data_IF_356323870072
#
_entry.id   IF_356323870072
#
_cell.length_a   1.000
_cell.length_b   1.000
_cell.length_c   1.000
_cell.angle_alpha   90.00
_cell.angle_beta   90.00
_cell.angle_gamma   90.00
#
_symmetry.space_group_name_H-M   'P 1'
#
loop_
_entity.id
_entity.type
_entity.pdbx_description
1 polymer ?
#
# COMPACT_ATOMS: atom_id res chain seq x y z
N UNK A 1 5.35 24.35 3.60
CA UNK A 1 3.92 24.31 3.42
C UNK A 1 3.90 22.70 2.64
N UNK A 2 2.79 21.81 3.03
CA UNK A 2 2.84 20.61 2.91
C UNK A 2 1.52 20.60 1.40
N UNK A 3 2.37 19.74 0.39
CA UNK A 3 1.52 19.48 -0.51
C UNK A 3 0.59 18.86 -0.86
N UNK A 4 -0.69 19.94 -0.60
CA UNK A 4 -1.89 19.01 -0.72
C UNK A 4 -2.06 17.98 -1.79
N UNK A 5 -1.72 18.33 -3.00
CA UNK A 5 -1.71 17.21 -4.19
C UNK A 5 -1.62 16.26 -4.11
N UNK A 6 -0.16 16.10 -3.38
CA UNK A 6 0.26 14.57 -3.54
C UNK A 6 -0.47 14.54 -2.02
N UNK A 7 -0.67 14.85 -1.37
CA UNK A 7 -1.79 13.92 0.03
C UNK A 7 -2.69 13.35 -0.19
N UNK A 8 -3.40 14.14 -1.58
CA UNK A 8 -4.91 13.61 -2.00
C UNK A 8 -4.46 12.22 -2.43
N UNK A 9 -3.66 12.37 -3.66
CA UNK A 9 -2.78 11.23 -4.71
C UNK A 9 -2.26 9.77 -3.62
N UNK A 10 -1.56 10.26 -2.71
CA UNK A 10 -1.27 8.79 -1.96
C UNK A 10 -2.14 8.67 -1.18
N UNK A 11 -2.98 9.30 -0.53
CA UNK A 11 -4.28 8.87 0.27
C UNK A 11 -5.11 7.83 -0.87
N UNK A 12 -5.02 8.23 -2.27
CA UNK A 12 -6.17 7.19 -2.82
C UNK A 12 -5.17 6.25 -3.36
N UNK A 13 -4.12 6.92 -3.71
CA UNK A 13 -3.24 5.11 -3.90
C UNK A 13 -3.38 3.91 -2.88
N UNK A 14 -3.04 4.48 -1.26
CA UNK A 14 -2.99 3.70 -0.31
C UNK A 14 -4.88 2.85 -0.51
N UNK A 15 -5.41 3.80 -0.53
CA UNK A 15 -6.62 3.14 -0.60
C UNK A 15 -6.80 1.78 -1.41
N UNK A 16 -6.28 2.67 -3.14
CA UNK A 16 -6.64 1.80 -3.78
C UNK A 16 -5.83 0.15 -3.52
N UNK A 17 -4.26 0.45 -3.26
CA UNK A 17 -3.75 -0.47 -2.54
C UNK A 17 -4.12 -2.00 -1.59
N UNK A 18 -5.02 -1.07 -0.63
CA UNK A 18 -5.65 -1.95 0.58
C UNK A 18 -6.50 -2.57 -0.08
N UNK A 19 -7.53 -2.26 -0.75
CA UNK A 19 -8.13 -2.82 -2.03
C UNK A 19 -7.85 -3.99 -2.75
N UNK A 20 -6.99 -3.95 -3.67
CA UNK A 20 -6.60 -5.11 -3.92
C UNK A 20 -5.51 -5.69 -3.40
N UNK A 21 -5.29 -5.67 -1.99
CA UNK A 21 -4.69 -6.47 -1.22
C UNK A 21 -5.93 -7.23 -0.57
N UNK A 22 -6.99 -6.50 -0.29
CA UNK A 22 -7.88 -7.51 0.10
C UNK A 22 -8.11 -8.33 -0.70
N UNK A 23 -8.08 -8.21 -2.01
CA UNK A 23 -8.79 -9.08 -2.96
C UNK A 23 -8.24 -10.36 -3.59
N UNK A 24 -6.87 -9.65 -3.36
CA UNK A 24 -5.77 -10.62 -3.73
C UNK A 24 -5.54 -11.94 -2.45
N UNK A 25 -5.71 -11.32 -1.70
CA UNK A 25 -5.57 -12.31 -0.28
C UNK A 25 -6.90 -12.97 0.21
N UNK A 26 -8.07 -12.32 -0.35
CA UNK A 26 -8.95 -13.09 0.28
C UNK A 26 -9.64 -12.78 1.72
N UNK A 27 -9.61 -11.71 2.20
CA UNK A 27 -9.56 -10.94 3.56
C UNK A 27 -10.38 -9.55 3.42
N UNK A 28 -11.25 -9.37 4.57
CA UNK A 28 -11.60 -8.16 5.05
C UNK A 28 -10.43 -6.57 4.84
N UNK A 29 -11.00 -6.09 4.11
CA UNK A 29 -10.35 -4.63 4.25
C UNK A 29 -9.68 -3.97 5.79
N UNK A 30 -10.05 -4.46 6.83
CA UNK A 30 -9.51 -4.11 7.92
C UNK A 30 -8.14 -4.63 8.41
N UNK A 31 -8.34 -6.13 7.73
CA UNK A 31 -7.18 -6.95 7.73
C UNK A 31 -6.21 -6.21 6.86
N UNK A 32 -6.72 -6.53 5.83
CA UNK A 32 -5.86 -5.45 4.89
C UNK A 32 -4.60 -4.52 5.02
N UNK A 33 -5.96 -3.38 5.84
CA UNK A 33 -5.30 -1.96 6.45
C UNK A 33 -4.45 -2.29 6.96
N UNK A 34 -3.93 -3.20 8.05
CA UNK A 34 -3.26 -3.57 8.95
C UNK A 34 -2.10 -3.81 8.35
N UNK A 35 -2.00 -5.25 7.74
CA UNK A 35 -1.08 -5.60 6.86
C UNK A 35 0.03 -4.29 5.90
N UNK A 36 -0.78 -3.23 5.43
CA UNK A 36 -0.27 -2.21 4.69
C UNK A 36 0.22 -1.17 5.34
N UNK A 37 -0.02 -1.12 6.95
CA UNK A 37 0.20 -0.19 7.70
C UNK A 37 1.48 -0.40 8.41
N UNK A 38 2.02 -1.81 7.81
CA UNK A 38 3.08 -1.95 8.64
C UNK A 38 4.27 -2.52 7.53
N UNK A 39 3.84 -2.11 6.30
CA UNK A 39 4.51 -2.64 5.25
C UNK A 39 5.97 -1.23 5.41
N UNK A 40 6.72 -1.49 4.55
CA UNK A 40 7.89 -0.75 4.31
C UNK A 40 7.21 -0.21 2.94
N UNK A 41 6.34 -0.74 2.22
CA UNK A 41 5.18 0.44 0.81
C UNK A 41 5.06 1.71 2.06
N UNK A 42 4.28 1.28 2.64
CA UNK A 42 3.55 2.52 3.49
C UNK A 42 4.40 3.59 3.90
N UNK A 43 5.70 2.93 4.11
CA UNK A 43 6.73 4.26 4.82
C UNK A 43 7.11 4.80 3.34
N UNK A 44 7.66 3.98 2.57
CA UNK A 44 7.85 5.00 1.20
C UNK A 44 6.69 5.90 0.78
N UNK A 45 5.64 5.06 0.70
CA UNK A 45 4.44 6.28 -0.25
C UNK A 45 4.78 7.41 0.64
N UNK A 46 4.63 7.46 2.08
CA UNK A 46 4.31 8.74 3.06
C UNK A 46 5.50 9.27 2.93
N UNK A 47 6.68 8.73 2.44
CA UNK A 47 7.89 10.05 1.88
C UNK A 47 7.84 10.03 0.68
N UNK A 48 7.32 9.59 -0.24
CA UNK A 48 7.11 10.14 -1.37
C UNK A 48 8.20 10.11 -2.20
N UNK A 49 8.72 8.40 -2.14
CA UNK A 49 10.24 7.87 -2.68
C UNK A 49 9.80 7.16 -3.53
N UNK A 50 10.94 7.78 -4.72
CA UNK A 50 10.93 7.43 -6.02
C UNK A 50 10.13 7.27 -6.54
N UNK A 51 8.69 8.45 -6.12
CA UNK A 51 7.56 8.93 -7.56
C UNK A 51 6.82 7.39 -6.96
N UNK A 52 6.90 6.76 -6.31
CA UNK A 52 5.92 5.60 -6.21
C UNK A 52 4.31 6.14 -5.54
N UNK A 53 4.25 6.99 -5.25
CA UNK A 53 2.33 7.36 -5.66
C UNK A 53 1.93 7.55 -7.14
N UNK A 54 2.82 7.26 -8.28
CA UNK A 54 2.25 7.23 -9.52
C UNK A 54 2.30 6.16 -9.96
N UNK A 55 2.53 5.32 -9.40
CA UNK A 55 2.59 3.69 -10.39
C UNK A 55 1.49 3.21 -9.99
N UNK A 56 1.12 2.48 -10.95
CA UNK A 56 -0.25 1.72 -10.59
C UNK A 56 -0.25 0.59 -9.40
N UNK A 57 -1.77 1.02 -8.59
CA UNK A 57 -1.97 0.25 -7.16
C UNK A 57 -1.99 -1.21 -7.36
N UNK A 58 -2.25 -1.92 -8.58
CA UNK A 58 -2.36 -3.46 -8.52
C UNK A 58 -0.88 -3.80 -8.87
N UNK A 59 -0.48 -2.98 -9.47
CA UNK A 59 1.27 -3.34 -9.35
C UNK A 59 1.86 -3.63 -7.73
N UNK A 60 1.50 -2.35 -7.14
CA UNK A 60 2.05 -1.95 -5.95
C UNK A 60 1.87 -3.10 -4.55
N UNK A 61 0.50 -3.55 -4.97
CA UNK A 61 0.35 -4.44 -4.20
C UNK A 61 0.48 -5.72 -4.35
N UNK A 62 0.74 -6.32 -6.06
CA UNK A 62 1.71 -7.80 -5.99
C UNK A 62 3.27 -7.47 -5.62
N UNK A 63 3.51 -6.17 -5.87
CA UNK A 63 5.03 -6.21 -5.29
C UNK A 63 5.16 -6.48 -4.01
N UNK A 64 4.24 -5.92 -2.92
CA UNK A 64 4.36 -5.70 -1.51
C UNK A 64 4.18 -7.06 -1.24
N UNK A 65 3.21 -8.07 -1.71
CA UNK A 65 3.35 -9.21 -1.30
C UNK A 65 4.13 -10.55 -2.02
N UNK A 66 5.56 -10.14 -2.83
CA UNK A 66 6.42 -10.99 -3.18
C UNK A 66 7.65 -10.40 -2.48
N UNK A 67 7.39 -9.56 -2.37
CA UNK A 67 8.94 -8.40 -1.61
C UNK A 67 8.71 -8.28 -0.26
N UNK A 68 7.73 -8.19 0.55
CA UNK A 68 7.26 -8.43 2.31
C UNK A 68 6.48 -9.28 2.96
N UNK A 69 6.69 -10.89 1.93
CA UNK A 69 5.90 -11.90 2.30
C UNK A 69 5.27 -11.77 4.27
N UNK A 70 6.53 -11.56 5.34
CA UNK A 70 6.68 -11.63 6.21
C UNK A 70 5.57 -11.53 6.78
N UNK A 71 4.68 -9.90 6.49
CA UNK A 71 3.64 -9.14 6.75
C UNK A 71 2.65 -10.21 7.16
N UNK A 72 2.18 -10.97 5.91
CA UNK A 72 1.45 -11.86 5.89
C UNK A 72 1.01 -12.95 6.57
N UNK A 73 2.26 -13.55 7.44
CA UNK A 73 2.13 -14.50 7.78
C UNK A 73 2.12 -15.18 8.73
N UNK A 74 2.15 -14.97 8.84
CA UNK A 74 2.24 -15.68 9.17
C UNK A 74 2.14 -16.45 10.36
N UNK A 75 2.04 -16.72 10.24
CA UNK A 75 2.08 -17.68 11.01
C UNK A 75 1.69 -17.79 10.86
#
# INVERSE_FOLDING_TARGET
MSDTAFDYYAQRLEQSIIIHLAEMKGVDLSVAMDWYSRSRLADQISRNEYDIAFLDSKYLARDLIENEPEIFGIR
#
